data_IF_759242503616
#
_entry.id   IF_759242503616
#
_cell.length_a   1.000
_cell.length_b   1.000
_cell.length_c   1.000
_cell.angle_alpha   90.00
_cell.angle_beta   90.00
_cell.angle_gamma   90.00
#
_symmetry.space_group_name_H-M   'P 1'
#
loop_
_entity.id
_entity.type
_entity.pdbx_description
1 polymer ?
#
# COMPACT_ATOMS: atom_id res chain seq x y z
N UNK A 1 0.81 -2.05 21.40
CA UNK A 1 1.93 -2.33 20.02
C UNK A 1 0.34 -1.86 18.94
N UNK A 2 1.77 -0.48 18.31
CA UNK A 2 0.75 -0.18 17.05
C UNK A 2 0.09 -1.04 15.82
N UNK A 3 -1.05 -0.57 15.99
CA UNK A 3 -1.56 -0.77 14.52
C UNK A 3 -1.37 -0.04 13.44
N UNK A 4 -0.82 -1.08 12.33
CA UNK A 4 -0.37 -0.49 11.45
C UNK A 4 -1.59 0.09 10.23
N UNK A 5 -2.53 -0.88 10.43
CA UNK A 5 -3.77 -0.31 9.39
C UNK A 5 -4.82 0.07 10.60
N UNK A 6 -5.53 1.27 10.50
CA UNK A 6 -7.00 1.66 11.67
C UNK A 6 -7.81 1.08 11.23
N UNK A 7 -8.87 0.65 11.98
CA UNK A 7 -10.58 -0.09 11.76
C UNK A 7 -11.11 0.30 10.58
N UNK A 8 -10.76 1.50 10.80
CA UNK A 8 -11.71 2.36 9.31
C UNK A 8 -10.93 2.68 8.01
N UNK A 9 -9.64 2.19 7.59
CA UNK A 9 -8.86 1.92 7.08
C UNK A 9 -9.00 0.45 6.50
N UNK A 10 -8.94 -0.32 7.73
CA UNK A 10 -9.29 -2.24 7.07
C UNK A 10 -10.62 -2.14 6.26
N UNK A 11 -11.64 -1.31 7.21
CA UNK A 11 -13.26 -1.68 6.16
C UNK A 11 -13.33 -1.45 4.75
N UNK A 12 -12.56 0.14 4.54
CA UNK A 12 -12.23 0.43 3.14
C UNK A 12 -11.77 -0.23 1.96
N UNK A 13 -10.68 -0.77 2.79
CA UNK A 13 -9.20 -2.02 1.80
C UNK A 13 -10.44 -3.63 1.81
N UNK A 14 -11.09 -3.71 2.71
CA UNK A 14 -11.77 -5.04 2.57
C UNK A 14 -13.14 -4.61 1.45
N UNK A 15 -13.75 -3.36 1.43
CA UNK A 15 -15.20 -3.09 0.84
C UNK A 15 -14.00 -2.72 -0.71
N UNK A 16 -13.23 -2.27 -1.07
CA UNK A 16 -12.18 -2.14 -2.14
C UNK A 16 -11.96 -3.62 -3.18
N UNK A 17 -11.39 -4.89 -1.77
CA UNK A 17 -11.40 -5.78 -1.98
C UNK A 17 -12.63 -6.59 -2.97
N UNK A 18 -13.66 -5.99 -2.28
CA UNK A 18 -14.90 -6.90 -2.19
C UNK A 18 -15.33 -6.29 -3.96
N UNK A 19 -15.54 -5.02 -3.99
CA UNK A 19 -16.10 -4.44 -5.29
C UNK A 19 -15.37 -4.99 -6.66
N UNK A 20 -13.43 -5.49 -6.15
CA UNK A 20 -13.01 -5.68 -7.23
C UNK A 20 -13.06 -6.74 -7.81
N UNK A 21 -13.86 -7.90 -6.82
CA UNK A 21 -14.17 -9.13 -7.49
C UNK A 21 -15.01 -9.44 -7.90
N UNK A 22 -16.20 -8.47 -8.46
CA UNK A 22 -17.17 -7.97 -9.09
C UNK A 22 -16.64 -7.16 -10.55
N UNK A 23 -15.76 -6.60 -10.38
CA UNK A 23 -15.39 -5.77 -11.34
C UNK A 23 -13.71 -5.53 -11.61
N UNK A 24 -13.46 -6.25 -12.52
CA UNK A 24 -11.33 -6.08 -12.07
C UNK A 24 -11.10 -4.50 -12.88
N UNK A 25 -11.81 -4.39 -13.49
CA UNK A 25 -11.66 -2.43 -13.46
C UNK A 25 -11.63 -1.39 -13.15
N UNK A 26 -12.13 -1.89 -11.41
CA UNK A 26 -12.19 -1.14 -10.39
C UNK A 26 -10.58 -0.47 -10.18
N UNK A 27 -10.71 0.35 -10.31
CA UNK A 27 -9.59 1.11 -9.76
C UNK A 27 -9.32 2.41 -8.61
N UNK A 28 -9.52 1.78 -7.85
CA UNK A 28 -9.98 2.02 -6.28
C UNK A 28 -8.82 3.65 -6.19
N UNK A 29 -8.73 4.24 -5.10
CA UNK A 29 -7.75 5.16 -4.54
C UNK A 29 -7.05 4.58 -3.47
N UNK A 30 -5.46 4.82 -3.56
CA UNK A 30 -4.99 3.63 -2.52
C UNK A 30 -5.77 4.22 -0.79
N UNK A 31 -5.58 3.82 0.09
CA UNK A 31 -6.47 3.65 1.69
C UNK A 31 -5.31 4.28 2.77
N UNK A 32 -4.24 3.31 2.35
CA UNK A 32 -2.71 3.52 3.19
C UNK A 32 -1.93 3.80 2.47
N UNK A 33 -0.84 4.65 3.17
CA UNK A 33 0.50 4.75 2.59
C UNK A 33 1.46 3.99 3.94
N UNK A 34 2.21 3.16 3.36
CA UNK A 34 3.16 2.30 4.27
C UNK A 34 4.71 2.71 4.10
N UNK A 35 5.51 2.92 5.20
CA UNK A 35 7.17 3.17 4.59
C UNK A 35 8.04 2.97 5.80
N UNK A 36 8.93 2.35 5.41
CA UNK A 36 10.31 2.18 6.42
C UNK A 36 11.14 3.70 6.53
N UNK A 37 11.14 4.19 7.41
CA UNK A 37 11.44 5.80 8.52
C UNK A 37 13.18 5.28 7.89
N UNK A 38 14.06 4.45 7.58
CA UNK A 38 15.85 4.15 7.86
C UNK A 38 16.02 3.14 6.36
N UNK A 39 14.46 3.19 5.37
CA UNK A 39 14.55 2.75 4.44
C UNK A 39 14.22 2.85 2.92
N UNK A 40 14.07 2.38 2.05
CA UNK A 40 13.67 3.07 0.86
C UNK A 40 12.30 2.74 0.61
N UNK A 41 11.73 1.94 1.43
CA UNK A 41 10.23 0.78 0.80
C UNK A 41 9.54 1.80 1.50
N UNK A 42 8.32 1.93 0.58
CA UNK A 42 7.08 2.27 0.55
C UNK A 42 5.98 1.65 0.02
N UNK A 43 4.94 1.76 0.52
CA UNK A 43 3.50 0.57 -0.44
C UNK A 43 1.88 1.82 -0.34
N UNK A 44 1.94 1.45 -1.21
CA UNK A 44 0.64 2.21 -1.18
C UNK A 44 -1.09 1.17 -1.31
N UNK A 45 -1.42 1.00 0.04
CA UNK A 45 -2.57 -0.14 -0.32
C UNK A 45 -3.80 0.30 -0.84
N UNK A 46 -3.85 -0.74 -1.56
CA UNK A 46 -5.32 -0.07 -2.35
C UNK A 46 -6.53 -0.69 -1.87
N UNK A 47 -6.35 -2.35 -1.89
CA UNK A 47 -7.42 -3.47 -1.69
C UNK A 47 -6.54 -4.29 -0.84
N UNK A 48 -7.72 -5.39 -0.13
CA UNK A 48 -7.73 -6.48 0.83
C UNK A 48 -8.34 -7.30 0.14
N UNK A 49 -8.14 -9.00 0.16
CA UNK A 49 -8.61 -9.63 -0.28
C UNK A 49 -9.88 -10.31 0.70
N UNK A 50 -11.25 -9.92 0.43
CA UNK A 50 -12.12 -10.30 2.11
C UNK A 50 -12.23 -12.01 2.21
N UNK A 51 -11.63 -13.10 1.58
CA UNK A 51 -11.76 -14.03 1.77
C UNK A 51 -10.57 -15.10 2.27
N UNK A 52 -9.39 -13.64 1.97
CA UNK A 52 -7.84 -14.18 2.24
C UNK A 52 -7.43 -12.74 3.23
N UNK A 53 -7.74 -11.97 4.18
CA UNK A 53 -7.52 -10.53 4.83
C UNK A 53 -5.83 -10.58 5.24
N UNK A 54 -5.34 -11.45 5.72
CA UNK A 54 -4.04 -11.35 5.17
C UNK A 54 -3.31 -10.60 3.60
N UNK A 55 -4.06 -10.93 2.28
CA UNK A 55 -3.27 -10.60 1.45
C UNK A 55 -3.79 -9.42 0.97
N UNK A 56 -3.08 -8.41 0.51
CA UNK A 56 -3.37 -7.16 0.60
C UNK A 56 -3.05 -7.31 -1.35
N UNK A 57 -3.40 -5.82 -1.82
CA UNK A 57 -3.09 -5.45 -3.07
C UNK A 57 -2.53 -3.77 -3.07
N UNK A 58 -1.29 -3.79 -3.80
CA UNK A 58 -1.40 -2.38 -4.27
C UNK A 58 0.55 -1.99 -4.42
N UNK A 59 0.51 -0.74 -4.74
CA UNK A 59 1.86 -0.49 -5.16
C UNK A 59 3.30 -0.33 -4.47
N UNK A 60 4.25 -1.34 -4.28
CA UNK A 60 5.39 -1.41 -3.95
C UNK A 60 5.95 -1.00 -4.56
N UNK A 61 7.59 -0.39 -3.76
CA UNK A 61 8.84 0.48 -4.04
C UNK A 61 9.62 0.13 -3.08
N UNK A 62 10.58 -0.34 -3.48
CA UNK A 62 11.24 -1.13 -2.76
C UNK A 62 12.73 -0.63 -2.91
N UNK A 63 12.85 0.52 -3.46
CA UNK A 63 14.17 1.50 -3.87
C UNK A 63 15.42 0.90 -4.35
N UNK A 64 14.32 0.16 -5.81
CA UNK A 64 15.05 -0.20 -6.87
C UNK A 64 14.81 0.26 -8.31
N UNK A 65 14.12 1.06 -8.29
CA UNK A 65 13.79 1.77 -9.18
C UNK A 65 12.51 1.63 -10.36
N UNK A 66 11.78 0.93 -10.11
CA UNK A 66 10.86 -0.07 -10.59
C UNK A 66 9.50 -0.40 -9.97
N UNK A 67 8.94 0.78 -9.62
CA UNK A 67 7.93 0.71 -8.32
C UNK A 67 6.63 -0.14 -9.15
N UNK A 68 6.18 -1.36 -8.56
CA UNK A 68 5.26 -2.31 -9.14
C UNK A 68 3.99 -2.43 -8.11
N UNK A 69 3.18 -2.80 -8.84
CA UNK A 69 1.80 -3.13 -8.58
C UNK A 69 2.08 -4.74 -8.11
N UNK A 70 1.35 -5.10 -6.49
CA UNK A 70 1.60 -6.66 -6.42
C UNK A 70 0.76 -7.16 -5.10
N UNK A 71 0.80 -8.76 -5.01
CA UNK A 71 -0.09 -8.71 -3.72
C UNK A 71 1.10 -8.58 -3.05
N UNK A 72 0.31 -8.06 -1.52
CA UNK A 72 1.04 -7.70 -0.15
C UNK A 72 0.89 -8.71 0.86
N UNK A 73 1.56 -9.42 1.50
CA UNK A 73 1.12 -10.03 2.69
C UNK A 73 1.20 -9.18 3.66
N UNK A 74 0.78 -9.08 4.92
CA UNK A 74 0.23 -7.74 5.53
C UNK A 74 1.06 -8.49 7.16
N UNK A 75 1.21 -9.55 7.19
CA UNK A 75 2.17 -10.05 8.15
C UNK A 75 3.86 -9.96 7.92
N UNK A 76 4.06 -9.99 6.54
CA UNK A 76 5.33 -9.93 6.09
C UNK A 76 5.71 -8.37 6.28
N UNK A 77 5.12 -7.73 5.49
CA UNK A 77 5.03 -5.93 5.84
C UNK A 77 5.36 -5.58 7.39
N UNK A 78 4.53 -6.00 8.04
CA UNK A 78 4.64 -6.15 9.27
C UNK A 78 6.05 -6.79 10.17
N UNK A 79 6.80 -7.23 9.55
CA UNK A 79 7.84 -7.65 9.84
C UNK A 79 9.03 -6.94 9.12
N UNK A 80 9.09 -6.27 8.44
CA UNK A 80 10.04 -5.86 7.52
C UNK A 80 10.89 -4.75 8.36
N UNK A 81 12.25 -4.41 8.32
CA UNK A 81 13.16 -3.35 9.39
C UNK A 81 14.16 -3.10 8.38
N UNK A 82 13.77 -1.61 8.56
CA UNK A 82 15.18 -1.21 7.92
C UNK A 82 16.61 -1.05 8.12
N UNK A 83 17.30 -0.30 8.06
CA UNK A 83 19.01 -0.31 8.71
C UNK A 83 18.52 -0.09 10.03
N UNK A 84 18.61 0.72 10.56
CA UNK A 84 18.18 0.91 11.76
C UNK A 84 17.55 -0.11 12.71
N UNK A 85 17.06 -0.99 11.99
CA UNK A 85 16.03 -1.83 12.78
C UNK A 85 14.65 -1.37 13.09
N UNK A 86 14.55 0.15 12.42
CA UNK A 86 13.31 0.21 12.38
C UNK A 86 11.82 -0.39 12.05
N UNK A 87 10.61 -0.20 12.12
CA UNK A 87 9.56 -0.66 11.89
C UNK A 87 8.87 -0.07 10.62
N UNK A 88 8.31 -0.86 9.62
CA UNK A 88 7.19 0.13 8.91
C UNK A 88 6.13 0.44 9.79
N UNK A 89 6.17 2.33 9.13
CA UNK A 89 5.09 3.26 9.91
C UNK A 89 3.72 3.37 8.69
N UNK A 90 3.04 3.63 9.52
CA UNK A 90 1.98 4.24 8.50
C UNK A 90 2.28 6.03 8.45
N UNK A 91 2.25 6.34 7.32
CA UNK A 91 1.91 7.87 7.15
C UNK A 91 1.10 8.59 7.55
N UNK A 92 0.67 9.16 8.45
CA UNK A 92 -0.55 9.62 9.04
C UNK A 92 -0.90 10.75 8.34
N UNK A 93 0.05 11.27 7.33
CA UNK A 93 -1.01 12.83 6.68
C UNK A 93 -1.07 12.30 5.44
N UNK A 94 -1.23 10.98 4.71
CA UNK A 94 -1.38 10.68 3.43
C UNK A 94 -2.80 10.90 3.36
N UNK A 95 -3.12 11.08 2.50
CA UNK A 95 -4.63 11.46 1.75
C UNK A 95 -4.53 10.96 -0.02
N UNK A 96 -5.18 9.88 -0.36
CA UNK A 96 -4.96 9.59 -1.71
C UNK A 96 -5.80 10.56 -2.18
N UNK A 97 -5.59 11.40 -3.61
CA UNK A 97 -5.92 12.29 -4.25
C UNK A 97 -6.51 11.76 -5.96
N UNK A 98 -6.42 10.60 -6.11
CA UNK A 98 -6.28 10.06 -7.65
C UNK A 98 -6.69 8.92 -7.00
N UNK A 99 -6.76 7.71 -8.18
CA UNK A 99 -7.02 6.29 -8.16
C UNK A 99 -5.59 5.74 -8.43
N UNK A 100 -5.16 4.42 -7.72
CA UNK A 100 -4.14 3.66 -7.72
C UNK A 100 -3.43 3.66 -8.82
N UNK A 101 -4.25 3.30 -10.57
CA UNK A 101 -3.40 3.58 -11.65
C UNK A 101 -2.55 4.88 -11.83
N UNK A 102 -2.74 6.19 -11.38
CA UNK A 102 -2.40 7.67 -11.33
C UNK A 102 -1.11 7.20 -10.55
N UNK A 103 -1.53 6.90 -9.48
CA UNK A 103 0.30 6.62 -9.14
C UNK A 103 0.95 5.84 -9.73
N UNK A 104 0.72 4.98 -10.30
CA UNK A 104 1.77 4.29 -10.76
C UNK A 104 2.25 4.35 -11.87
N UNK A 105 1.71 5.33 -12.51
CA UNK A 105 2.03 5.81 -13.10
C UNK A 105 3.25 7.06 -12.92
N UNK A 106 2.70 7.47 -12.27
CA UNK A 106 3.79 8.89 -11.76
C UNK A 106 5.10 7.98 -11.16
N UNK A 107 5.08 6.75 -10.20
CA UNK A 107 5.91 5.32 -10.22
C UNK A 107 6.89 6.20 -11.13
N UNK A 108 6.44 5.14 -11.78
CA UNK A 108 7.20 4.27 -12.91
C UNK A 108 7.89 5.61 -13.84
N UNK A 109 7.47 6.76 -14.27
CA UNK A 109 8.03 7.90 -14.34
C UNK A 109 8.95 8.43 -13.84
N UNK A 110 8.59 8.43 -11.88
CA UNK A 110 10.01 9.43 -11.46
C UNK A 110 11.27 7.60 -10.86
N UNK A 111 10.50 6.43 -10.88
CA UNK A 111 11.53 5.35 -10.55
C UNK A 111 10.90 5.29 -8.93
N UNK A 112 9.94 5.94 -8.28
CA UNK A 112 10.04 5.59 -6.90
C UNK A 112 8.30 6.37 -7.14
N UNK A 113 7.85 5.68 -5.59
CA UNK A 113 6.66 6.09 -5.13
C UNK A 113 6.64 7.95 -4.74
N UNK A 114 5.42 8.56 -5.69
CA UNK A 114 5.01 9.86 -5.38
C UNK A 114 4.45 10.58 -5.03
N UNK A 115 3.69 10.66 -3.75
CA UNK A 115 2.69 11.13 -3.25
C UNK A 115 2.62 12.47 -2.55
N UNK A 116 3.52 13.56 -2.83
CA UNK A 116 3.54 15.33 -2.65
C UNK A 116 3.35 15.79 -3.24
#
# INVERSE_FOLDING_TARGET
MTVLITPQQRAQLLANGAAYRTDKNFDPMPVAKLFTPDAAYTWLLAHIEPECPEVGWGLSDLGLGYPETDFLYLSGVVMVRGRLGLRVERDLHFTARKPLSAYVRDAQRAGMIVTG
#
